data_IF_436590698672
#
_entry.id   IF_436590698672
#
_cell.length_a   1.000
_cell.length_b   1.000
_cell.length_c   1.000
_cell.angle_alpha   90.00
_cell.angle_beta   90.00
_cell.angle_gamma   90.00
#
_symmetry.space_group_name_H-M   'P 1'
#
loop_
_entity.id
_entity.type
_entity.pdbx_description
1 polymer ?
#
# COMPACT_ATOMS: atom_id res chain seq x y z
N UNK A 1 33.73 -2.33 -5.32
CA UNK A 1 32.82 -2.75 -4.05
C UNK A 1 31.40 -3.54 -4.74
N UNK A 2 31.74 -5.15 -4.46
CA UNK A 2 30.48 -6.08 -5.35
C UNK A 2 29.00 -5.51 -3.94
N UNK A 3 28.34 -4.89 -4.99
CA UNK A 3 26.88 -4.91 -4.37
C UNK A 3 26.68 -6.48 -4.21
N UNK A 4 26.49 -6.64 -3.10
CA UNK A 4 25.66 -8.01 -2.82
C UNK A 4 24.46 -8.02 -3.29
N UNK A 5 23.94 -8.79 -3.99
CA UNK A 5 22.55 -8.56 -4.95
C UNK A 5 21.65 -8.68 -3.74
N UNK A 6 20.92 -7.93 -3.55
CA UNK A 6 19.81 -8.00 -2.09
C UNK A 6 18.62 -9.27 -2.87
N UNK A 7 18.79 -10.33 -2.76
CA UNK A 7 17.86 -11.45 -2.85
C UNK A 7 16.49 -11.22 -1.56
N UNK A 8 15.33 -11.90 -2.72
CA UNK A 8 14.42 -11.98 -1.88
C UNK A 8 14.86 -12.70 -0.89
N UNK A 9 15.02 -14.35 -0.99
CA UNK A 9 15.75 -15.47 0.04
C UNK A 9 16.25 -14.57 1.32
N UNK A 10 17.30 -13.13 0.80
CA UNK A 10 18.07 -12.81 1.98
C UNK A 10 16.76 -11.96 2.61
N UNK A 11 16.55 -11.06 2.04
CA UNK A 11 15.57 -10.65 3.03
C UNK A 11 14.47 -11.02 3.55
N UNK A 12 13.85 -12.30 3.50
CA UNK A 12 13.39 -13.79 4.14
C UNK A 12 13.89 -13.97 5.11
N UNK A 13 15.11 -14.17 5.05
CA UNK A 13 15.99 -15.36 6.28
C UNK A 13 16.01 -13.85 6.90
N UNK A 14 16.09 -12.97 6.96
CA UNK A 14 16.19 -11.65 7.90
C UNK A 14 15.02 -11.05 8.95
N UNK A 15 14.03 -11.40 7.82
CA UNK A 15 12.70 -11.38 8.47
C UNK A 15 12.32 -12.28 9.50
N UNK A 16 12.46 -13.49 9.09
CA UNK A 16 12.71 -14.42 9.81
C UNK A 16 13.47 -14.50 11.12
N UNK A 17 14.72 -14.15 11.25
CA UNK A 17 15.20 -14.11 12.21
C UNK A 17 14.99 -12.86 12.84
N UNK A 18 14.40 -11.89 12.93
CA UNK A 18 13.53 -11.17 13.41
C UNK A 18 12.55 -11.31 14.14
N UNK A 19 11.65 -11.74 13.28
CA UNK A 19 10.35 -12.44 13.94
C UNK A 19 10.65 -13.32 15.36
N UNK A 20 12.08 -14.11 15.56
CA UNK A 20 12.30 -15.08 16.31
C UNK A 20 12.20 -13.99 17.62
N UNK A 21 13.14 -13.42 17.25
CA UNK A 21 13.53 -12.03 18.26
C UNK A 21 12.35 -11.14 19.06
N UNK A 22 11.70 -10.73 18.33
CA UNK A 22 10.48 -10.07 18.35
C UNK A 22 9.19 -10.44 19.12
N UNK A 23 8.62 -10.64 20.32
CA UNK A 23 7.14 -10.89 20.30
C UNK A 23 6.06 -10.80 19.59
N UNK A 24 5.46 -11.78 19.23
CA UNK A 24 4.17 -11.26 18.32
C UNK A 24 3.22 -10.30 18.22
N UNK A 25 2.69 -10.57 19.76
CA UNK A 25 2.23 -9.09 20.06
C UNK A 25 2.59 -7.52 19.48
N UNK A 26 4.15 -7.35 19.35
CA UNK A 26 4.73 -6.51 18.72
C UNK A 26 5.03 -6.38 17.65
N UNK A 27 4.48 -7.31 16.76
CA UNK A 27 4.18 -7.50 14.95
C UNK A 27 3.77 -5.94 14.08
N UNK A 28 2.37 -6.25 14.75
CA UNK A 28 1.64 -4.65 14.20
C UNK A 28 2.41 -3.51 14.59
N UNK A 29 2.84 -3.50 15.12
CA UNK A 29 3.69 -1.56 15.38
C UNK A 29 5.18 -2.04 14.51
N UNK A 30 5.11 -2.54 14.18
CA UNK A 30 6.66 -2.98 13.06
C UNK A 30 6.42 -3.47 12.13
N UNK A 31 5.21 -3.59 11.53
CA UNK A 31 4.66 -4.20 10.25
C UNK A 31 4.84 -4.96 9.63
N UNK A 32 5.34 -5.60 10.78
CA UNK A 32 6.44 -7.32 10.35
C UNK A 32 5.36 -8.22 8.91
N UNK A 33 4.24 -8.32 8.85
CA UNK A 33 3.34 -9.06 8.09
C UNK A 33 3.11 -8.00 6.50
N UNK A 34 3.14 -6.70 7.16
CA UNK A 34 3.49 -6.00 5.55
C UNK A 34 4.93 -6.09 4.97
N UNK A 35 5.78 -6.27 5.48
CA UNK A 35 7.10 -6.34 5.20
C UNK A 35 7.12 -7.56 4.36
N UNK A 36 6.89 -8.67 4.99
CA UNK A 36 6.83 -9.94 4.66
C UNK A 36 5.96 -9.90 3.65
N UNK A 37 4.68 -9.22 3.44
CA UNK A 37 3.89 -9.14 2.16
C UNK A 37 4.49 -8.42 0.99
N UNK A 38 5.63 -7.48 0.98
CA UNK A 38 6.32 -7.06 0.42
C UNK A 38 7.35 -7.66 -0.23
N UNK A 39 8.07 -8.49 0.59
CA UNK A 39 9.24 -9.01 0.14
C UNK A 39 8.50 -10.30 -0.62
N UNK A 40 7.57 -11.08 -0.82
CA UNK A 40 6.90 -12.15 -1.20
C UNK A 40 6.81 -11.63 -2.30
N UNK A 41 5.88 -10.56 -2.93
CA UNK A 41 5.50 -9.57 -4.28
C UNK A 41 7.19 -8.51 -5.12
N UNK A 42 7.84 -8.80 -4.13
CA UNK A 42 9.17 -8.22 -4.60
C UNK A 42 9.81 -8.44 -6.36
N UNK A 43 9.01 -10.05 -6.65
CA UNK A 43 9.31 -10.22 -8.29
C UNK A 43 8.56 -9.66 -8.96
N UNK A 44 7.29 -9.21 -8.45
CA UNK A 44 6.84 -8.96 -9.30
C UNK A 44 6.08 -7.58 -10.47
N UNK A 45 7.50 -6.95 -9.78
CA UNK A 45 7.85 -5.76 -10.54
C UNK A 45 8.18 -6.05 -11.82
N UNK A 46 7.64 -5.31 -12.56
CA UNK A 46 8.19 -5.03 -14.46
C UNK A 46 9.60 -5.09 -14.71
N UNK A 47 10.25 -4.03 -13.53
CA UNK A 47 11.83 -3.45 -13.75
C UNK A 47 12.72 -3.84 -12.79
N UNK A 48 13.20 -4.62 -13.55
CA UNK A 48 14.74 -5.06 -12.30
C UNK A 48 15.75 -4.13 -11.55
N UNK A 49 15.23 -2.84 -12.31
CA UNK A 49 15.85 -1.75 -11.34
C UNK A 49 14.76 -1.41 -10.18
N UNK A 50 13.72 -1.61 -10.30
CA UNK A 50 13.20 -1.38 -9.60
C UNK A 50 13.14 -2.38 -8.05
N UNK A 51 12.88 -3.43 -8.81
CA UNK A 51 13.02 -4.58 -7.67
C UNK A 51 14.62 -4.51 -7.04
N UNK A 52 15.29 -4.25 -7.50
CA UNK A 52 16.38 -3.91 -6.87
C UNK A 52 16.53 -2.48 -5.61
N UNK A 53 15.71 -1.62 -6.16
CA UNK A 53 15.48 -0.56 -5.17
C UNK A 53 14.79 -0.98 -4.28
N UNK A 54 14.01 -1.33 -4.44
CA UNK A 54 12.70 -1.78 -3.55
C UNK A 54 13.62 -2.48 -2.36
N UNK A 55 14.29 -3.78 -2.58
CA UNK A 55 14.96 -4.62 -2.09
C UNK A 55 16.28 -4.10 -1.07
N UNK A 56 16.60 -2.94 -1.80
CA UNK A 56 17.34 -2.13 -0.79
C UNK A 56 16.70 -1.10 0.13
N UNK A 57 15.35 -0.67 0.09
CA UNK A 57 14.84 0.26 1.05
C UNK A 57 14.28 -1.11 2.23
N UNK A 58 13.40 -2.31 1.52
CA UNK A 58 13.16 -3.25 2.73
C UNK A 58 14.45 -3.55 3.63
N UNK A 59 15.48 -3.69 2.58
CA UNK A 59 17.13 -3.92 3.74
C UNK A 59 17.38 -3.29 4.94
N UNK A 60 17.57 -2.03 4.23
CA UNK A 60 17.27 -0.80 4.96
C UNK A 60 16.22 -0.52 6.32
N UNK A 61 15.43 -0.82 6.23
CA UNK A 61 13.89 -0.69 6.80
C UNK A 61 14.17 -2.03 8.23
N UNK A 62 14.86 -3.12 7.34
CA UNK A 62 15.20 -4.46 8.43
C UNK A 62 16.52 -4.30 9.05
N UNK A 63 17.12 -3.54 8.38
CA UNK A 63 18.58 -3.19 9.58
C UNK A 63 17.91 -2.26 10.56
N UNK A 64 17.38 -1.13 10.47
CA UNK A 64 16.99 -0.14 11.13
C UNK A 64 15.92 -0.67 12.39
N UNK A 65 15.28 -1.72 11.78
CA UNK A 65 14.59 -2.67 12.98
C UNK A 65 15.29 -3.66 13.56
N UNK A 66 16.21 -4.27 13.32
CA UNK A 66 17.64 -4.82 13.73
C UNK A 66 18.11 -4.05 15.18
N UNK A 67 18.50 -3.34 14.48
CA UNK A 67 19.35 -2.40 15.18
C UNK A 67 18.73 -1.98 16.63
N UNK A 68 17.32 -1.09 16.21
CA UNK A 68 16.87 -0.39 17.41
C UNK A 68 16.06 -1.45 18.38
N UNK A 69 15.64 -2.81 18.05
CA UNK A 69 14.81 -4.02 18.62
C UNK A 69 15.73 -4.09 19.99
N UNK A 70 17.23 -4.52 19.70
CA UNK A 70 18.11 -4.88 20.41
C UNK A 70 18.10 -3.60 21.58
N UNK A 71 18.33 -2.44 20.99
CA UNK A 71 18.12 -1.49 22.80
C UNK A 71 16.73 -1.35 23.66
N UNK A 72 16.97 -0.55 24.46
CA UNK A 72 15.61 -0.65 25.55
C UNK A 72 14.94 0.52 24.94
N UNK A 73 13.76 0.26 24.15
CA UNK A 73 12.93 1.11 23.43
C UNK A 73 11.67 1.44 24.39
N UNK A 74 10.49 2.07 23.73
CA UNK A 74 8.96 2.39 23.81
C UNK A 74 8.78 1.91 22.61
N UNK A 75 8.20 0.78 22.65
CA UNK A 75 7.03 0.14 21.44
C UNK A 75 6.70 1.42 20.17
N UNK A 76 6.08 2.18 21.05
CA UNK A 76 5.03 3.16 20.25
C UNK A 76 6.32 4.37 19.56
N UNK A 77 6.91 4.81 20.53
CA UNK A 77 8.34 6.12 19.66
C UNK A 77 9.06 4.89 18.25
N UNK A 78 9.53 3.92 19.14
CA UNK A 78 9.78 3.53 17.33
C UNK A 78 9.09 2.38 16.41
N UNK A 79 7.74 2.57 16.85
CA UNK A 79 6.70 1.99 15.76
C UNK A 79 6.83 4.11 14.83
N UNK A 80 6.76 4.83 15.59
CA UNK A 80 6.78 6.02 15.16
C UNK A 80 7.97 6.34 14.01
N UNK A 81 8.80 6.41 14.53
CA UNK A 81 10.28 6.19 14.13
C UNK A 81 10.36 5.39 12.49
N UNK A 82 10.11 3.97 12.59
CA UNK A 82 9.65 3.40 11.24
C UNK A 82 8.33 3.74 10.27
N UNK A 83 7.72 4.13 10.60
CA UNK A 83 6.34 4.32 10.02
C UNK A 83 6.58 5.32 8.93
N UNK A 84 7.68 6.49 8.37
CA UNK A 84 7.64 7.13 7.67
C UNK A 84 8.28 6.16 5.97
N UNK A 85 9.13 5.18 6.97
CA UNK A 85 9.91 4.18 6.07
C UNK A 85 8.90 3.37 5.37
N UNK A 86 8.61 2.87 6.43
CA UNK A 86 7.05 1.78 5.72
C UNK A 86 5.79 2.24 4.73
N UNK A 87 5.65 3.52 5.20
CA UNK A 87 4.94 3.91 4.18
C UNK A 87 5.54 4.75 2.81
N UNK A 88 6.62 5.04 2.85
CA UNK A 88 7.37 5.11 1.49
C UNK A 88 6.91 4.24 0.81
N UNK A 89 7.62 2.82 1.43
CA UNK A 89 7.47 1.42 0.70
C UNK A 89 5.95 1.37 0.27
N UNK A 90 5.14 1.37 0.96
CA UNK A 90 3.71 0.70 0.47
C UNK A 90 3.26 1.73 -0.66
N UNK A 91 3.51 2.89 -0.32
CA UNK A 91 3.31 3.88 -1.58
C UNK A 91 4.05 3.52 -3.06
N UNK A 92 5.17 3.49 -3.11
CA UNK A 92 5.61 2.48 -4.28
C UNK A 92 5.27 0.74 -4.56
N UNK A 93 5.30 0.45 -3.53
CA UNK A 93 4.49 -1.08 -3.85
C UNK A 93 2.88 -0.43 -4.64
N UNK A 94 1.93 0.28 -4.22
CA UNK A 94 1.01 0.44 -4.58
C UNK A 94 1.05 1.32 -6.25
N UNK A 95 1.80 2.44 -6.19
CA UNK A 95 2.22 2.85 -7.79
C UNK A 95 3.36 1.80 -8.64
N UNK A 96 3.75 0.98 -8.05
CA UNK A 96 4.73 0.58 -8.97
C UNK A 96 3.87 -1.41 -9.32
N UNK A 97 3.19 -1.75 -8.65
CA UNK A 97 2.38 -2.69 -8.88
C UNK A 97 0.60 -2.61 -9.35
N UNK A 98 0.89 -1.15 -9.39
CA UNK A 98 -0.47 -0.77 -9.77
C UNK A 98 -1.96 -1.73 -9.43
N UNK A 99 -1.66 -1.78 -7.98
CA UNK A 99 -2.91 -1.84 -6.95
C UNK A 99 -3.27 -1.07 -7.13
N UNK A 100 -5.04 -1.37 -7.46
CA UNK A 100 -6.08 -0.44 -7.11
C UNK A 100 -6.93 -0.56 -5.62
N UNK A 101 -5.91 0.79 -5.24
CA UNK A 101 -6.85 1.43 -3.86
C UNK A 101 -8.26 1.23 -4.32
N UNK A 102 -8.84 0.19 -3.44
CA UNK A 102 -10.66 0.69 -3.12
C UNK A 102 -10.76 2.18 -3.27
N UNK A 103 -11.51 2.45 -4.12
CA UNK A 103 -12.41 3.91 -3.40
C UNK A 103 -13.04 3.62 -2.11
N UNK A 104 -12.81 4.64 -1.38
CA UNK A 104 -13.33 4.40 -0.02
C UNK A 104 -15.32 4.92 -0.22
N UNK A 105 -16.03 3.99 -0.04
CA UNK A 105 -17.08 4.03 -0.09
C UNK A 105 -18.04 4.99 -0.02
N UNK A 106 -17.53 5.46 1.53
CA UNK A 106 -17.77 6.81 1.78
C UNK A 106 -17.34 7.64 1.54
N UNK A 107 -16.07 8.42 0.79
CA UNK A 107 -15.67 9.51 -0.11
C UNK A 107 -16.76 9.30 -1.11
N UNK A 108 -16.91 8.09 -1.56
CA UNK A 108 -18.26 8.19 -2.94
C UNK A 108 -19.34 9.07 -2.56
N UNK A 109 -19.83 8.07 -1.15
CA UNK A 109 -20.89 8.50 -1.06
C UNK A 109 -20.98 10.24 -0.79
N UNK A 110 -19.97 10.98 0.15
CA UNK A 110 -20.17 12.30 0.18
C UNK A 110 -20.04 12.72 -1.39
N UNK A 111 -19.37 12.60 -2.25
CA UNK A 111 -19.46 13.22 -3.36
C UNK A 111 -20.81 13.24 -4.35
N UNK A 112 -21.15 11.94 -4.17
CA UNK A 112 -22.76 11.80 -4.80
C UNK A 112 -23.36 12.95 -4.40
N UNK A 113 -23.92 12.72 -2.96
CA UNK A 113 -24.56 13.74 -2.08
C UNK A 113 -24.67 15.25 -2.21
N UNK A 114 -23.10 15.51 -2.29
CA UNK A 114 -22.91 16.99 -2.96
C UNK A 114 -23.34 17.17 -4.17
N UNK A 115 -22.83 16.20 -5.04
CA UNK A 115 -22.95 16.43 -6.50
C UNK A 115 -24.52 16.54 -6.64
N UNK A 116 -25.52 15.61 -5.89
CA UNK A 116 -27.23 15.62 -5.48
C UNK A 116 -27.73 17.25 -5.43
N UNK A 117 -26.82 17.73 -4.53
CA UNK A 117 -27.52 19.34 -3.50
C UNK A 117 -27.13 20.20 -4.97
N UNK A 118 -26.10 19.92 -5.81
CA UNK A 118 -25.63 20.88 -6.79
C UNK A 118 -26.55 20.73 -7.45
N UNK A 119 -26.70 19.54 -8.20
CA UNK A 119 -28.19 19.81 -9.50
C UNK A 119 -29.22 20.10 -9.19
N UNK A 120 -29.78 19.22 -8.03
CA UNK A 120 -31.31 19.49 -7.00
C UNK A 120 -31.47 21.59 -7.27
N UNK A 121 -30.43 21.91 -7.28
CA UNK A 121 -30.53 23.31 -6.61
C UNK A 121 -30.71 23.98 -8.45
N UNK A 122 -30.85 23.53 -9.59
CA UNK A 122 -30.85 23.92 -10.87
C UNK A 122 -31.95 22.62 -11.78
N UNK A 123 -31.96 22.09 -10.93
CA UNK A 123 -33.19 21.18 -11.81
C UNK A 123 -34.47 20.34 -11.27
N UNK A 124 -35.21 19.73 -11.29
CA UNK A 124 -36.20 18.62 -10.98
C UNK A 124 -35.49 17.41 -10.41
N UNK A 125 -36.21 16.82 -9.12
CA UNK A 125 -35.34 15.86 -8.43
C UNK A 125 -35.50 14.61 -9.22
N UNK A 126 -36.16 14.29 -10.65
CA UNK A 126 -36.59 13.65 -11.51
C UNK A 126 -34.94 13.47 -12.51
N UNK A 127 -34.75 14.28 -13.09
CA UNK A 127 -33.73 14.74 -13.99
C UNK A 127 -32.42 14.63 -13.20
N UNK A 128 -32.57 15.79 -11.98
CA UNK A 128 -30.73 15.50 -10.96
C UNK A 128 -30.59 13.68 -10.62
N UNK A 129 -31.70 13.04 -10.43
CA UNK A 129 -31.56 11.40 -10.20
C UNK A 129 -30.87 10.75 -11.51
N UNK A 130 -31.69 11.42 -12.53
CA UNK A 130 -31.16 10.59 -13.78
C UNK A 130 -29.74 10.76 -14.19
N UNK A 131 -28.83 11.98 -14.25
CA UNK A 131 -27.91 12.66 -14.05
C UNK A 131 -26.94 12.00 -13.58
N UNK A 132 -27.31 11.67 -12.04
CA UNK A 132 -26.42 11.04 -10.99
C UNK A 132 -26.38 9.88 -11.33
N UNK A 133 -26.92 8.92 -11.68
CA UNK A 133 -27.54 7.54 -12.44
C UNK A 133 -26.69 7.61 -13.66
N UNK A 134 -26.67 8.13 -14.29
CA UNK A 134 -25.77 7.93 -15.58
C UNK A 134 -24.01 8.50 -15.56
N UNK A 135 -23.47 9.12 -14.63
CA UNK A 135 -22.40 9.53 -14.41
C UNK A 135 -22.19 8.43 -13.26
N UNK A 136 -22.58 7.77 -12.29
CA UNK A 136 -22.57 6.67 -11.79
C UNK A 136 -22.25 5.55 -12.34
N UNK A 137 -22.81 5.00 -13.70
CA UNK A 137 -22.45 4.06 -14.42
C UNK A 137 -21.76 3.91 -15.14
N UNK A 138 -21.42 5.03 -15.52
CA UNK A 138 -20.19 5.39 -16.45
C UNK A 138 -18.72 5.30 -16.16
N UNK A 139 -18.76 5.73 -14.43
CA UNK A 139 -17.41 5.48 -13.35
C UNK A 139 -17.53 4.10 -12.83
N UNK A 140 -18.95 3.48 -12.87
CA UNK A 140 -18.53 2.18 -12.60
C UNK A 140 -17.90 1.05 -13.22
N UNK A 141 -18.25 1.50 -14.91
CA UNK A 141 -18.06 1.01 -16.08
C UNK A 141 -16.55 0.96 -16.69
N UNK A 142 -16.08 2.31 -15.98
CA UNK A 142 -14.52 2.86 -16.27
C UNK A 142 -13.56 2.33 -15.66
N UNK A 143 -14.27 1.90 -14.07
CA UNK A 143 -13.23 1.54 -12.66
C UNK A 143 -13.58 0.02 -13.00
N UNK A 144 -14.26 -0.40 -13.64
CA UNK A 144 -13.92 -2.11 -13.86
C UNK A 144 -13.58 -2.64 -15.42
N UNK A 145 -13.54 -1.75 -16.26
CA UNK A 145 -12.43 -1.59 -17.26
C UNK A 145 -11.02 -2.03 -16.79
N UNK A 146 -10.91 -0.50 -16.32
CA UNK A 146 -9.10 -0.48 -15.52
C UNK A 146 -8.90 -1.27 -14.90
N UNK A 147 -9.64 -2.11 -13.67
CA UNK A 147 -9.66 -3.20 -13.31
C UNK A 147 -9.26 -4.36 -13.78
N UNK A 148 -9.61 -4.85 -14.85
CA UNK A 148 -10.14 -6.25 -16.15
C UNK A 148 -8.91 -5.62 -16.82
N UNK A 149 -7.99 -4.58 -17.19
CA UNK A 149 -6.75 -4.57 -17.84
C UNK A 149 -5.92 -5.21 -17.41
N UNK A 150 -5.51 -4.32 -16.07
CA UNK A 150 -4.45 -4.54 -14.69
C UNK A 150 -3.96 -5.51 -14.49
N UNK A 151 -5.44 -6.41 -14.24
CA UNK A 151 -5.17 -8.23 -13.78
C UNK A 151 -4.64 -8.72 -14.97
N UNK A 152 -4.27 -8.59 -16.25
CA UNK A 152 -3.48 -9.87 -17.26
C UNK A 152 -1.53 -9.00 -17.35
N UNK A 153 -1.54 -8.22 -16.13
CA UNK A 153 -0.36 -7.76 -15.81
C UNK A 153 0.48 -8.28 -14.19
#
# INVERSE_FOLDING_TARGET
MAEEIISKDILQSRLDALKSTIERKQWKYYHIESVQNFIFHLNNFPSERTQYRMAGKLNAYLSLLEERVKKEHDIHELARELYPSIWSISDEYKYGLGFISKPSYLLHLFIWLVLFFILKSSFGTWITCGVIAAIGIVTIVRIRMKIKERKYF
#
